data_IF_007522266366
#
_entry.id   IF_007522266366
#
_cell.length_a   1.000
_cell.length_b   1.000
_cell.length_c   1.000
_cell.angle_alpha   90.00
_cell.angle_beta   90.00
_cell.angle_gamma   90.00
#
_symmetry.space_group_name_H-M   'P 1'
#
loop_
_entity.id
_entity.type
_entity.pdbx_description
1 polymer ?
#
# COMPACT_ATOMS: atom_id res chain seq x y z
N UNK A 1 -21.50 18.99 -10.87
CA UNK A 1 -20.58 18.07 -11.49
C UNK A 1 -19.25 18.81 -10.78
N UNK A 2 -19.04 17.87 -9.44
CA UNK A 2 -17.94 18.02 -8.20
C UNK A 2 -16.46 17.34 -8.89
N UNK A 3 -15.75 17.68 -9.87
CA UNK A 3 -14.30 17.52 -9.84
C UNK A 3 -13.73 16.62 -8.83
N UNK A 4 -13.32 15.58 -9.57
CA UNK A 4 -12.34 14.63 -8.73
C UNK A 4 -10.74 15.25 -8.51
N UNK A 5 -10.11 15.28 -7.39
CA UNK A 5 -8.91 16.13 -7.59
C UNK A 5 -8.10 15.03 -8.25
N UNK A 6 -7.56 15.47 -9.17
CA UNK A 6 -6.74 14.28 -10.05
C UNK A 6 -5.14 14.77 -9.26
N UNK A 7 -4.08 13.52 -9.36
CA UNK A 7 -2.94 13.86 -8.78
C UNK A 7 -2.29 14.21 -7.59
N UNK A 8 -2.01 14.18 -6.70
CA UNK A 8 -1.31 13.84 -5.99
C UNK A 8 0.12 13.52 -6.66
N UNK A 9 0.71 14.38 -7.05
CA UNK A 9 2.16 13.87 -7.60
C UNK A 9 3.27 14.73 -6.42
N UNK A 10 3.50 12.93 -6.15
CA UNK A 10 4.52 13.33 -4.39
C UNK A 10 5.61 13.26 -5.43
N UNK A 11 6.83 14.23 -4.77
CA UNK A 11 8.05 14.87 -5.28
C UNK A 11 9.09 13.87 -5.04
N UNK A 12 10.21 13.77 -5.79
CA UNK A 12 11.01 11.79 -5.49
C UNK A 12 12.05 12.75 -4.33
N UNK A 13 11.38 13.35 -3.09
CA UNK A 13 12.33 12.99 -2.07
C UNK A 13 11.76 11.98 -1.06
N UNK A 14 12.61 11.16 -0.17
CA UNK A 14 12.34 10.20 0.54
C UNK A 14 11.67 10.50 1.71
N UNK A 15 10.12 11.09 1.25
CA UNK A 15 9.45 11.27 3.21
C UNK A 15 8.09 10.49 2.76
N UNK A 16 8.57 9.20 3.27
CA UNK A 16 7.48 8.17 3.80
C UNK A 16 6.40 8.40 4.37
N UNK A 17 5.22 8.67 3.85
CA UNK A 17 4.25 9.60 4.03
C UNK A 17 3.14 9.31 5.38
N UNK A 18 3.36 9.74 6.15
CA UNK A 18 3.04 9.01 7.86
C UNK A 18 1.58 8.39 8.24
N UNK A 19 0.89 9.25 6.87
CA UNK A 19 -0.50 9.25 6.96
C UNK A 19 -0.82 7.43 6.04
N UNK A 20 0.02 7.46 5.06
CA UNK A 20 0.00 6.20 4.56
C UNK A 20 0.67 5.10 5.06
N UNK A 21 1.79 5.45 5.76
CA UNK A 21 2.10 4.08 6.93
C UNK A 21 0.96 4.01 7.91
N UNK A 22 0.27 5.18 8.15
CA UNK A 22 -0.38 4.74 9.13
C UNK A 22 -1.73 3.94 9.21
N UNK A 23 -2.33 4.06 8.16
CA UNK A 23 -3.15 3.19 6.57
C UNK A 23 -2.89 2.46 6.72
N UNK A 24 -1.53 1.94 5.80
CA UNK A 24 -1.61 0.37 5.98
C UNK A 24 -1.27 -0.43 6.75
N UNK A 25 -0.51 0.50 8.17
CA UNK A 25 -0.46 -0.58 9.09
C UNK A 25 -1.95 -0.49 9.93
N UNK A 26 -3.24 0.07 9.83
CA UNK A 26 -4.57 -0.57 10.22
C UNK A 26 -4.50 -2.06 9.56
N UNK A 27 -3.67 -2.50 8.25
CA UNK A 27 -4.11 -3.56 8.32
C UNK A 27 -3.49 -4.53 9.17
N UNK A 28 -3.75 -5.48 10.10
CA UNK A 28 -3.02 -6.37 10.88
C UNK A 28 -1.85 -7.11 10.31
N UNK A 29 -1.91 -7.84 9.02
CA UNK A 29 -1.00 -8.36 8.31
C UNK A 29 0.44 -7.42 7.82
N UNK A 30 0.21 -6.26 8.27
CA UNK A 30 1.64 -5.14 7.72
C UNK A 30 2.05 -4.12 9.10
N UNK A 31 3.22 -4.88 9.65
CA UNK A 31 3.70 -3.65 10.21
C UNK A 31 4.55 -2.74 9.83
N UNK A 32 5.38 -1.66 10.95
CA UNK A 32 5.78 -0.89 10.08
C UNK A 32 6.93 -0.86 8.85
N UNK A 33 7.77 -2.00 8.78
CA UNK A 33 9.26 -2.59 8.05
C UNK A 33 8.47 -3.18 6.53
N UNK A 34 6.97 -3.69 6.48
CA UNK A 34 6.24 -4.43 5.79
C UNK A 34 5.69 -2.83 4.70
N UNK A 35 5.11 -1.71 5.88
CA UNK A 35 4.15 -1.06 5.21
C UNK A 35 5.24 0.51 4.24
N UNK A 36 6.46 0.59 5.11
CA UNK A 36 7.64 1.25 4.53
C UNK A 36 8.13 0.80 3.12
N UNK A 37 8.24 -0.54 2.59
CA UNK A 37 8.53 -1.13 2.12
C UNK A 37 7.77 -1.37 0.82
N UNK A 38 6.20 -1.47 1.07
CA UNK A 38 5.25 -1.10 -0.15
C UNK A 38 4.99 0.32 -0.42
N UNK A 39 5.19 1.34 0.28
CA UNK A 39 5.37 2.81 -0.13
C UNK A 39 6.39 3.34 -1.02
N UNK A 40 8.04 2.13 -1.09
CA UNK A 40 8.53 2.19 -1.51
C UNK A 40 8.59 1.74 -2.59
N UNK A 41 7.52 0.25 -2.48
CA UNK A 41 7.21 -0.07 -3.78
C UNK A 41 6.85 0.70 -4.95
N UNK A 42 5.88 2.05 -4.29
CA UNK A 42 4.93 2.93 -5.14
C UNK A 42 3.51 2.86 -4.40
N UNK A 43 3.42 1.77 -3.37
CA UNK A 43 2.09 1.59 -2.81
C UNK A 43 1.54 2.74 -2.27
N UNK A 44 0.45 3.80 -2.70
CA UNK A 44 0.36 5.64 -1.78
C UNK A 44 -1.18 4.84 -0.99
N UNK A 45 -1.67 3.65 -1.07
CA UNK A 45 -3.27 3.91 -0.37
C UNK A 45 -3.29 2.33 -0.09
N UNK A 46 -4.23 1.71 1.11
CA UNK A 46 -5.09 0.16 0.77
C UNK A 46 -5.46 -0.03 -0.23
N UNK A 47 -6.07 1.17 -1.12
CA UNK A 47 -6.86 0.79 -2.02
C UNK A 47 -6.01 0.40 -3.32
N UNK A 48 -4.83 1.09 -3.74
CA UNK A 48 -4.03 0.34 -4.88
C UNK A 48 -3.65 -0.89 -4.40
N UNK A 49 -3.11 -1.00 -3.13
CA UNK A 49 -2.74 -2.42 -2.32
C UNK A 49 -3.59 -3.64 -2.87
N UNK A 50 -4.87 -3.29 -2.83
CA UNK A 50 -5.74 -4.37 -2.97
C UNK A 50 -6.09 -4.50 -4.76
N UNK A 51 -6.11 -3.36 -5.13
CA UNK A 51 -5.84 -3.14 -7.14
C UNK A 51 -4.74 -3.68 -7.62
N UNK A 52 -3.54 -3.48 -6.87
CA UNK A 52 -2.65 -4.31 -7.39
C UNK A 52 -2.16 -5.94 -7.33
N UNK A 53 -1.25 -6.45 -8.40
CA UNK A 53 -0.93 -7.86 -8.24
C UNK A 53 0.48 -8.14 -7.07
N UNK A 54 -0.06 -9.53 -6.17
CA UNK A 54 0.85 -9.56 -4.81
C UNK A 54 2.30 -10.20 -5.77
N UNK A 55 2.44 -10.79 -6.56
CA UNK A 55 3.62 -11.70 -7.49
C UNK A 55 4.22 -10.40 -7.35
N UNK A 56 3.91 -9.11 -8.37
CA UNK A 56 4.51 -8.29 -8.50
C UNK A 56 4.80 -7.27 -7.65
N UNK A 57 4.43 -7.27 -6.99
CA UNK A 57 4.66 -6.33 -5.26
C UNK A 57 5.50 -7.20 -4.59
N UNK A 58 5.80 -8.56 -4.62
CA UNK A 58 6.80 -8.72 -4.34
C UNK A 58 8.22 -9.22 -4.63
N UNK A 59 7.73 -8.99 -5.80
CA UNK A 59 9.36 -8.55 -6.42
C UNK A 59 9.86 -7.11 -6.10
N UNK A 60 8.87 -6.35 -5.87
CA UNK A 60 9.25 -4.81 -5.97
C UNK A 60 9.42 -4.25 -4.50
N UNK A 61 8.84 -4.93 -3.58
CA UNK A 61 8.65 -4.56 -2.10
C UNK A 61 9.93 -5.52 -1.15
N UNK A 62 10.00 -6.57 -1.47
CA UNK A 62 11.10 -7.78 -0.88
C UNK A 62 9.91 -8.39 0.30
N UNK A 63 9.11 -8.29 0.27
CA UNK A 63 7.68 -9.28 0.77
C UNK A 63 6.91 -10.29 0.41
N UNK A 64 7.24 -11.57 1.08
CA UNK A 64 6.85 -12.62 0.63
C UNK A 64 5.19 -12.65 -0.08
N UNK A 65 4.93 -13.00 -1.34
CA UNK A 65 3.58 -13.26 -2.13
C UNK A 65 2.82 -13.46 -1.10
N UNK A 66 2.47 -14.80 -0.17
CA UNK A 66 2.24 -15.17 0.94
C UNK A 66 1.36 -14.08 1.71
N UNK A 67 2.31 -13.14 2.44
CA UNK A 67 2.20 -12.02 3.46
C UNK A 67 1.05 -11.18 2.40
N UNK A 68 1.89 -10.63 0.98
CA UNK A 68 1.03 -9.62 0.03
C UNK A 68 -0.79 -10.38 -0.35
N UNK A 69 -0.63 -11.76 -0.48
CA UNK A 69 -2.12 -12.20 0.03
C UNK A 69 -2.98 -12.05 0.80
N UNK A 70 -2.78 -12.10 1.59
CA UNK A 70 -3.07 -12.23 2.94
C UNK A 70 -3.61 -11.02 3.65
N UNK A 71 -2.64 -9.63 2.95
CA UNK A 71 -2.37 -8.28 3.34
C UNK A 71 -3.71 -7.52 2.51
N UNK A 72 -3.82 -8.38 1.31
CA UNK A 72 -4.41 -7.78 0.19
C UNK A 72 -6.31 -8.21 0.30
N UNK A 73 -6.43 -9.53 1.20
CA UNK A 73 -7.05 -10.28 1.28
C UNK A 73 -8.00 -9.45 2.82
N UNK A 74 -7.25 -9.12 3.31
CA UNK A 74 -7.87 -8.68 4.73
C UNK A 74 -8.03 -7.23 4.31
N UNK A 75 -7.34 -6.57 3.44
CA UNK A 75 -7.68 -4.96 2.93
C UNK A 75 -9.30 -5.10 2.55
N UNK A 76 -9.39 -5.95 1.49
CA UNK A 76 -10.96 -6.17 0.81
C UNK A 76 -11.73 -6.47 1.54
N UNK A 77 -11.57 -7.16 2.78
CA UNK A 77 -12.06 -7.67 3.33
C UNK A 77 -12.95 -6.16 4.64
N UNK A 78 -11.66 -5.31 4.85
CA UNK A 78 -12.10 -4.24 5.48
C UNK A 78 -12.58 -3.22 4.72
N UNK A 79 -12.65 -3.15 3.39
CA UNK A 79 -13.59 -2.02 2.60
C UNK A 79 -14.65 -2.75 1.99
N UNK A 80 -15.15 -3.64 2.58
CA UNK A 80 -16.60 -4.10 2.68
C UNK A 80 -17.51 -3.84 4.00
#
# INVERSE_FOLDING_TARGET
>A
EQIIPKEQIIPKEQVIPKDILKELMKLEAVGKKTAEKLIIAGIRSSDELINSDPKILSESSEVSEKTLKRVIELAKKKLE
#
